data_IF_854902313517
#
_entry.id   IF_854902313517
#
_cell.length_a   1.000
_cell.length_b   1.000
_cell.length_c   1.000
_cell.angle_alpha   90.00
_cell.angle_beta   90.00
_cell.angle_gamma   90.00
#
_symmetry.space_group_name_H-M   'P 1'
#
loop_
_entity.id
_entity.type
_entity.pdbx_description
1 polymer ?
#
# COMPACT_ATOMS: atom_id res chain seq x y z
N UNK A 1 -28.72 -2.47 -6.38
CA UNK A 1 -30.29 -3.10 -6.24
C UNK A 1 -30.11 -3.27 -4.49
N UNK A 2 -30.91 -2.53 -3.46
CA UNK A 2 -31.12 -3.06 -2.35
C UNK A 2 -31.69 -3.88 -1.97
N UNK A 3 -31.06 -5.10 -1.25
CA UNK A 3 -31.72 -6.08 -0.62
C UNK A 3 -32.93 -5.29 -0.06
N UNK A 4 -34.13 -6.08 -0.76
CA UNK A 4 -35.58 -5.99 0.26
C UNK A 4 -35.79 -6.40 1.28
N UNK A 5 -34.81 -7.66 1.62
CA UNK A 5 -34.97 -8.05 2.97
C UNK A 5 -34.77 -7.57 4.30
N UNK A 6 -34.26 -6.07 4.33
CA UNK A 6 -33.64 -5.59 5.45
C UNK A 6 -34.08 -3.96 5.66
N UNK A 7 -35.61 -3.83 4.93
CA UNK A 7 -36.30 -2.59 5.16
C UNK A 7 -36.15 -1.70 6.65
N UNK A 8 -35.99 -2.64 7.70
CA UNK A 8 -35.83 -2.13 8.84
C UNK A 8 -34.38 -2.50 9.91
N UNK A 9 -33.32 -2.46 8.76
CA UNK A 9 -31.84 -2.66 9.30
C UNK A 9 -31.33 -1.44 9.17
N UNK A 10 -30.79 -1.10 10.52
CA UNK A 10 -29.77 0.11 10.84
C UNK A 10 -28.32 -0.60 10.15
N UNK A 11 -27.89 0.44 9.45
CA UNK A 11 -26.66 0.21 9.10
C UNK A 11 -25.21 0.94 9.27
N UNK A 12 -24.85 0.47 9.84
CA UNK A 12 -23.80 0.70 10.98
C UNK A 12 -23.00 0.53 9.42
N UNK A 13 -21.48 1.65 9.95
CA UNK A 13 -20.49 1.32 8.60
C UNK A 13 -19.51 1.41 9.84
N UNK A 14 -18.52 -0.10 9.97
CA UNK A 14 -17.41 0.00 11.15
C UNK A 14 -16.02 0.47 9.93
N UNK A 15 -15.04 0.95 10.40
CA UNK A 15 -13.89 0.88 9.43
C UNK A 15 -12.92 -0.15 9.64
N UNK A 16 -12.25 -1.31 8.98
CA UNK A 16 -11.23 -2.36 8.71
C UNK A 16 -10.54 -2.16 9.95
N UNK A 17 -10.52 -3.01 11.01
CA UNK A 17 -9.51 -2.51 12.08
C UNK A 17 -8.05 -3.52 11.88
N UNK A 18 -7.07 -2.39 12.17
CA UNK A 18 -4.99 -3.11 11.85
C UNK A 18 -5.22 -3.13 12.94
N UNK A 19 -5.56 -3.99 14.35
CA UNK A 19 -4.90 -3.48 15.57
C UNK A 19 -3.64 -4.20 16.11
N UNK A 20 -2.96 -5.75 15.31
CA UNK A 20 -2.03 -5.98 15.23
C UNK A 20 -1.11 -5.40 14.40
N UNK A 21 -1.65 -4.78 13.59
CA UNK A 21 -0.39 -4.22 12.39
C UNK A 21 -0.14 -3.25 13.09
N UNK A 22 -0.96 -2.23 13.35
CA UNK A 22 -0.71 -0.81 14.27
C UNK A 22 -0.02 -1.43 15.84
N UNK A 23 -0.06 -2.71 16.09
CA UNK A 23 0.91 -2.70 17.73
C UNK A 23 1.90 -2.85 17.52
N UNK A 24 2.14 -3.42 16.33
CA UNK A 24 3.81 -3.83 15.73
C UNK A 24 4.22 -2.94 15.44
N UNK A 25 3.54 -1.69 14.45
CA UNK A 25 4.26 -0.56 14.22
C UNK A 25 3.82 0.67 15.09
N UNK A 26 4.16 0.57 15.92
CA UNK A 26 4.00 1.76 16.88
C UNK A 26 5.50 1.12 17.41
N UNK A 27 6.22 0.17 17.70
CA UNK A 27 7.09 -0.30 18.30
C UNK A 27 7.95 -0.91 17.40
N UNK A 28 8.30 -0.64 16.28
CA UNK A 28 9.32 -1.25 15.04
C UNK A 28 10.24 -0.14 14.64
N UNK A 29 11.16 -0.12 14.70
CA UNK A 29 11.86 0.91 14.36
C UNK A 29 11.86 1.65 12.93
N UNK A 30 11.80 2.62 12.65
CA UNK A 30 11.24 3.01 11.14
C UNK A 30 13.03 3.59 10.61
N UNK A 31 13.00 2.82 9.79
CA UNK A 31 14.29 3.42 8.85
C UNK A 31 14.08 3.62 7.33
N UNK A 32 14.70 4.35 6.98
CA UNK A 32 14.79 4.93 5.45
C UNK A 32 15.69 4.07 4.72
N UNK A 33 15.19 2.68 4.42
CA UNK A 33 16.26 1.69 3.84
C UNK A 33 16.75 2.16 2.43
N UNK A 34 16.11 3.12 1.51
CA UNK A 34 15.90 3.62 -0.10
C UNK A 34 15.37 2.94 -0.92
N UNK A 35 14.11 1.71 -0.20
CA UNK A 35 13.59 1.85 -1.54
C UNK A 35 12.31 1.55 -1.72
N UNK A 36 11.42 1.17 -3.30
CA UNK A 36 10.34 1.29 -3.49
C UNK A 36 9.74 0.07 -2.71
N UNK A 37 8.69 0.33 -2.30
CA UNK A 37 8.04 -1.24 -1.84
C UNK A 37 6.54 -1.21 -2.86
N UNK A 38 6.49 -2.33 -3.56
CA UNK A 38 5.35 -2.18 -4.35
C UNK A 38 4.34 -3.87 -3.15
N UNK A 39 3.38 -3.73 -2.94
CA UNK A 39 2.56 -4.46 -2.35
C UNK A 39 1.76 -4.50 -3.70
N UNK A 40 2.02 -6.02 -4.19
CA UNK A 40 1.11 -7.01 -4.87
C UNK A 40 1.27 -8.10 -5.25
N UNK A 41 -0.07 -8.59 -5.16
CA UNK A 41 -0.56 -10.00 -5.34
C UNK A 41 -0.35 -10.63 -7.05
N UNK A 42 -0.69 -11.53 -7.21
CA UNK A 42 -1.30 -11.77 -8.67
C UNK A 42 -2.11 -11.82 -9.56
N UNK A 43 -2.90 -11.16 -8.75
CA UNK A 43 -4.75 -10.93 -9.31
C UNK A 43 -4.48 -9.88 -9.98
N UNK A 44 -6.03 -10.74 -11.39
CA UNK A 44 -5.59 -9.07 -12.51
C UNK A 44 -5.95 -7.84 -12.44
N UNK A 45 -6.68 -7.72 -11.14
CA UNK A 45 -6.40 -6.62 -10.39
C UNK A 45 -5.65 -5.75 -10.06
N UNK A 46 -4.85 -6.22 -9.99
CA UNK A 46 -3.27 -5.36 -9.36
C UNK A 46 -2.54 -5.36 -10.59
N UNK A 47 -2.63 -5.21 -11.94
CA UNK A 47 -1.99 -5.07 -12.72
C UNK A 47 -0.63 -5.21 -12.90
N UNK A 48 -0.10 -6.47 -12.25
CA UNK A 48 1.38 -6.28 -12.07
C UNK A 48 2.43 -5.86 -13.09
N UNK A 49 2.33 -6.38 -14.33
CA UNK A 49 2.79 -6.56 -15.43
C UNK A 49 2.74 -4.69 -15.93
N UNK A 50 2.03 -4.03 -16.06
CA UNK A 50 2.44 -2.77 -15.95
C UNK A 50 2.53 -1.56 -14.63
N UNK A 51 2.61 -2.63 -13.70
CA UNK A 51 3.76 -1.84 -12.56
C UNK A 51 4.86 -2.11 -12.96
N UNK A 52 5.69 -3.16 -13.47
CA UNK A 52 7.08 -3.42 -13.47
C UNK A 52 7.77 -2.74 -15.20
N UNK A 53 6.74 -2.73 -15.89
CA UNK A 53 6.71 -1.71 -16.95
C UNK A 53 7.03 -0.30 -16.67
N UNK A 54 6.47 0.00 -15.61
CA UNK A 54 6.65 1.71 -14.87
C UNK A 54 7.62 1.98 -14.34
N UNK A 55 8.18 0.63 -13.38
CA UNK A 55 9.78 0.49 -12.43
C UNK A 55 10.45 1.15 -13.62
N UNK A 56 10.37 -0.41 -14.67
CA UNK A 56 11.31 -0.29 -15.91
C UNK A 56 11.64 0.86 -16.69
N UNK A 57 10.25 1.75 -17.11
CA UNK A 57 10.44 2.92 -17.69
C UNK A 57 10.80 4.45 -16.91
N UNK A 58 11.34 4.01 -15.64
CA UNK A 58 12.02 5.17 -14.96
C UNK A 58 13.57 5.34 -15.37
N UNK A 59 14.31 6.29 -15.76
CA UNK A 59 15.48 6.26 -16.09
C UNK A 59 16.88 5.78 -15.00
N UNK A 60 17.20 4.44 -15.59
CA UNK A 60 18.70 3.89 -14.53
C UNK A 60 19.22 4.77 -12.87
N UNK A 61 19.58 6.06 -13.05
CA UNK A 61 20.25 6.77 -12.80
C UNK A 61 19.46 7.56 -11.42
N UNK A 62 17.85 7.13 -11.78
CA UNK A 62 17.31 7.86 -10.79
C UNK A 62 16.26 6.22 -10.05
N UNK A 63 16.49 5.25 -10.35
CA UNK A 63 15.58 4.01 -10.09
C UNK A 63 16.42 3.96 -8.84
N UNK A 64 15.57 3.52 -7.81
CA UNK A 64 15.90 3.02 -6.37
C UNK A 64 15.42 1.52 -6.37
N UNK A 65 15.87 1.08 -5.20
CA UNK A 65 15.90 -0.90 -5.41
C UNK A 65 14.09 -1.18 -5.19
N UNK A 66 13.90 -1.96 -5.58
CA UNK A 66 12.36 -2.05 -5.61
C UNK A 66 11.84 -3.26 -4.77
N UNK A 67 11.01 -3.58 -3.64
CA UNK A 67 10.90 -4.60 -3.56
C UNK A 67 9.36 -5.20 -3.47
N UNK A 68 9.11 -5.68 -4.05
CA UNK A 68 7.75 -6.63 -4.38
C UNK A 68 6.90 -7.43 -3.22
N UNK A 69 6.15 -7.45 -2.65
CA UNK A 69 5.43 -7.89 -1.49
C UNK A 69 4.10 -8.54 -1.99
N UNK A 70 3.39 -9.65 -1.54
CA UNK A 70 2.36 -9.77 -1.79
C UNK A 70 2.08 -11.19 -2.44
N UNK A 71 3.22 -11.55 -3.38
CA UNK A 71 2.65 -12.68 -3.98
C UNK A 71 2.71 -14.30 -4.04
N UNK A 72 2.97 -14.33 -2.52
CA UNK A 72 2.56 -15.64 -1.48
C UNK A 72 3.79 -16.63 -2.19
N UNK A 73 3.03 -17.77 -2.75
CA UNK A 73 4.08 -18.79 -3.70
C UNK A 73 4.03 -18.48 -4.90
N UNK A 74 3.73 -17.30 -5.17
CA UNK A 74 3.76 -17.05 -6.77
C UNK A 74 5.19 -16.30 -7.07
N UNK A 75 6.46 -15.86 -6.55
CA UNK A 75 8.00 -16.11 -6.74
C UNK A 75 7.89 -15.72 -8.17
N UNK A 76 8.14 -17.20 -8.61
CA UNK A 76 8.48 -17.52 -9.61
C UNK A 76 7.53 -16.77 -11.05
N UNK A 77 6.17 -17.31 -10.54
CA UNK A 77 5.65 -16.03 -11.93
C UNK A 77 5.87 -14.63 -11.63
N UNK A 78 6.09 -13.49 -10.48
CA UNK A 78 6.42 -12.63 -10.84
C UNK A 78 7.89 -12.12 -11.46
N UNK A 79 8.76 -13.19 -11.07
CA UNK A 79 10.23 -13.12 -11.63
C UNK A 79 10.23 -13.56 -13.12
N UNK A 80 9.13 -14.30 -13.64
CA UNK A 80 8.73 -14.59 -15.20
C UNK A 80 8.11 -13.28 -15.58
N UNK A 81 7.63 -12.05 -14.87
CA UNK A 81 6.77 -10.99 -15.54
C UNK A 81 8.32 -10.12 -15.63
N UNK A 82 9.45 -10.59 -14.60
CA UNK A 82 10.55 -9.56 -14.58
C UNK A 82 11.35 -9.91 -15.69
N UNK A 83 11.29 -11.06 -16.45
CA UNK A 83 11.90 -11.29 -17.41
C UNK A 83 13.33 -10.73 -17.92
N UNK A 84 14.38 -11.17 -17.03
CA UNK A 84 15.77 -10.96 -16.83
C UNK A 84 15.93 -9.29 -16.91
N UNK A 85 14.87 -8.47 -16.81
CA UNK A 85 15.21 -6.99 -17.13
C UNK A 85 16.01 -6.63 -16.22
N UNK A 86 16.12 -7.12 -15.06
CA UNK A 86 16.67 -6.51 -13.63
C UNK A 86 18.28 -6.72 -13.55
N UNK A 87 19.14 -6.57 -14.69
CA UNK A 87 20.57 -6.73 -15.29
C UNK A 87 21.35 -6.35 -14.16
N UNK A 88 20.83 -5.32 -12.70
CA UNK A 88 21.43 -5.17 -11.71
C UNK A 88 20.67 -5.29 -10.28
N UNK A 89 20.07 -6.34 -10.22
CA UNK A 89 20.08 -7.22 -9.52
C UNK A 89 18.98 -6.29 -7.99
N UNK A 90 18.11 -5.16 -8.89
CA UNK A 90 17.69 -4.34 -7.90
C UNK A 90 16.43 -4.01 -7.45
N UNK A 91 15.69 -5.88 -7.83
CA UNK A 91 14.37 -6.08 -7.50
C UNK A 91 14.70 -7.00 -6.77
N UNK A 92 13.88 -7.35 -5.28
CA UNK A 92 13.90 -8.13 -4.36
C UNK A 92 12.20 -9.01 -4.75
N UNK A 93 12.15 -10.13 -5.12
CA UNK A 93 10.60 -10.75 -4.79
C UNK A 93 10.40 -11.50 -3.37
N UNK A 94 9.45 -10.73 -2.60
CA UNK A 94 9.35 -11.44 -1.71
C UNK A 94 8.23 -12.86 -1.21
N UNK A 95 8.19 -13.91 -1.09
CA UNK A 95 7.23 -14.74 -0.75
C UNK A 95 6.22 -14.56 0.39
N UNK A 96 5.88 -15.24 1.50
CA UNK A 96 5.49 -15.37 1.80
C UNK A 96 6.08 -15.11 3.84
N UNK A 97 6.20 -14.03 4.37
CA UNK A 97 6.56 -13.65 5.52
C UNK A 97 5.13 -13.27 6.88
N UNK A 98 6.33 -12.93 7.92
CA UNK A 98 5.23 -12.92 8.95
C UNK A 98 4.71 -11.77 8.80
N UNK A 99 4.08 -11.03 9.66
CA UNK A 99 3.43 -9.83 10.22
C UNK A 99 4.07 -9.31 10.46
N UNK A 100 5.30 -9.39 11.45
CA UNK A 100 6.42 -8.78 11.48
C UNK A 100 7.31 -8.10 10.65
N UNK A 101 7.88 -9.10 9.63
CA UNK A 101 8.45 -8.60 8.50
C UNK A 101 7.74 -7.56 7.51
N UNK A 102 6.37 -7.92 7.62
CA UNK A 102 5.56 -7.12 6.53
C UNK A 102 5.72 -5.50 7.46
N UNK A 103 5.11 -5.64 8.30
CA UNK A 103 5.42 -4.11 8.88
C UNK A 103 6.52 -3.66 9.06
N UNK A 104 7.93 -4.15 9.32
CA UNK A 104 9.45 -4.06 8.66
C UNK A 104 9.60 -3.54 7.67
N UNK A 105 8.85 -3.90 6.33
CA UNK A 105 9.12 -3.69 5.47
C UNK A 105 8.39 -2.23 4.84
N UNK A 106 7.25 -2.00 5.36
CA UNK A 106 6.73 -0.74 5.46
C UNK A 106 7.06 0.23 6.02
N UNK A 107 7.80 0.44 7.36
CA UNK A 107 8.54 0.83 8.18
C UNK A 107 9.39 1.18 7.75
N UNK A 108 10.49 0.76 6.99
CA UNK A 108 11.74 0.96 6.26
C UNK A 108 11.42 1.05 4.74
N UNK A 109 10.52 1.45 4.34
CA UNK A 109 10.42 2.06 2.79
C UNK A 109 10.88 3.25 2.61
N UNK A 110 11.05 3.81 1.24
CA UNK A 110 10.82 5.22 0.95
C UNK A 110 9.48 5.76 0.58
N UNK A 111 9.17 5.12 -0.23
CA UNK A 111 7.78 4.74 -0.97
C UNK A 111 7.17 3.32 -0.70
N UNK A 112 6.04 3.33 -0.43
CA UNK A 112 5.17 2.49 -0.46
C UNK A 112 4.38 2.46 -1.77
N UNK A 113 4.18 1.72 -2.80
CA UNK A 113 3.75 1.71 -4.14
C UNK A 113 2.16 0.88 -3.65
N UNK A 114 0.73 1.19 -4.42
CA UNK A 114 -0.12 0.38 -4.81
C UNK A 114 -0.15 0.37 -5.86
N UNK A 115 -0.22 -0.18 -6.62
CA UNK A 115 -0.83 -0.57 -8.22
C UNK A 115 -1.88 -1.24 -8.59
N UNK A 116 -3.12 -0.91 -8.40
CA UNK A 116 -4.21 -1.44 -8.50
C UNK A 116 -5.44 -1.16 -9.59
N UNK A 117 -6.42 -1.69 -10.54
CA UNK A 117 -7.28 -1.59 -10.95
C UNK A 117 -8.55 -1.30 -10.53
N UNK A 118 -8.67 -1.88 -9.06
CA UNK A 118 -9.86 -2.14 -8.62
C UNK A 118 -9.86 -2.52 -7.02
N UNK A 119 -10.06 -1.92 -5.93
CA UNK A 119 -9.83 -2.45 -4.75
C UNK A 119 -11.15 -2.48 -3.91
N UNK A 120 -11.88 -3.41 -3.07
CA UNK A 120 -12.74 -2.98 -1.76
C UNK A 120 -12.45 -2.01 -1.27
N UNK A 121 -11.25 -2.35 -0.51
CA UNK A 121 -10.75 -1.07 0.82
C UNK A 121 -9.38 -0.45 0.62
N UNK A 122 -8.46 -1.30 -0.08
CA UNK A 122 -7.40 -0.80 -0.12
C UNK A 122 -6.26 -0.98 1.32
N UNK A 123 -6.17 -2.27 1.41
CA UNK A 123 -5.40 -1.79 2.73
C UNK A 123 -3.87 -1.69 2.59
N UNK A 124 -3.23 -1.80 1.40
CA UNK A 124 -1.79 -0.95 1.28
C UNK A 124 -2.08 0.18 1.61
N UNK A 125 -2.89 1.06 1.70
CA UNK A 125 -2.98 2.49 2.18
C UNK A 125 -3.10 3.08 3.75
N UNK A 126 -3.74 2.26 4.67
CA UNK A 126 -3.84 2.31 5.66
C UNK A 126 -2.51 1.44 6.53
N UNK A 127 -2.79 0.57 5.81
CA UNK A 127 -0.99 -0.42 6.39
C UNK A 127 -0.04 1.24 6.39
N UNK A 128 0.13 1.59 5.18
CA UNK A 128 1.43 2.74 5.15
C UNK A 128 1.23 3.93 5.42
N UNK A 129 0.19 4.36 6.28
CA UNK A 129 -0.61 5.54 7.18
C UNK A 129 -0.19 5.32 8.00
N UNK A 130 -0.43 3.89 8.95
CA UNK A 130 0.11 3.60 10.11
C UNK A 130 1.47 3.60 10.31
N UNK A 131 2.37 3.59 9.33
CA UNK A 131 4.03 3.04 9.32
C UNK A 131 4.85 4.63 8.77
N UNK A 132 3.75 5.90 8.83
CA UNK A 132 3.87 6.99 8.29
C UNK A 132 4.62 6.86 7.03
N UNK A 133 4.22 6.76 6.04
CA UNK A 133 5.09 6.37 4.54
C UNK A 133 4.15 7.46 3.63
N UNK A 134 4.84 7.84 2.80
CA UNK A 134 4.77 8.54 1.41
C UNK A 134 4.09 6.84 0.90
N UNK A 135 2.58 7.35 0.26
CA UNK A 135 2.11 6.46 -0.81
C UNK A 135 1.84 6.93 -2.48
N UNK A 136 2.37 6.19 -3.29
CA UNK A 136 2.44 6.33 -4.83
C UNK A 136 1.29 5.38 -5.23
N UNK A 137 0.46 5.74 -5.75
CA UNK A 137 -1.09 4.64 -5.82
C UNK A 137 -1.95 5.32 -7.19
N UNK A 138 -2.01 4.22 -8.04
CA UNK A 138 -3.19 4.44 -8.69
C UNK A 138 -4.67 5.30 -8.13
N UNK A 139 -4.97 6.24 -9.01
CA UNK A 139 -6.17 6.85 -9.07
C UNK A 139 -7.55 6.11 -9.05
N UNK A 140 -8.04 5.62 -7.94
CA UNK A 140 -8.92 4.49 -8.27
C UNK A 140 -10.17 5.07 -6.86
N UNK A 141 -11.35 4.57 -6.97
CA UNK A 141 -12.17 5.19 -5.55
C UNK A 141 -11.71 4.68 -4.12
N UNK A 142 -11.63 3.20 -4.33
CA UNK A 142 -11.57 2.69 -2.79
C UNK A 142 -9.96 3.90 -2.24
N UNK A 143 -9.04 4.06 -3.10
CA UNK A 143 -8.23 4.43 -2.69
C UNK A 143 -8.21 5.85 -2.11
N UNK A 144 -9.25 6.56 -3.28
CA UNK A 144 -9.00 7.94 -2.93
C UNK A 144 -10.10 8.09 -1.80
N UNK A 145 -11.09 7.20 -1.40
CA UNK A 145 -11.78 7.29 0.05
C UNK A 145 -11.01 7.31 1.09
N UNK A 146 -9.85 7.28 0.66
CA UNK A 146 -8.80 6.78 2.13
C UNK A 146 -8.08 8.23 2.28
N UNK A 147 -7.74 9.26 0.95
CA UNK A 147 -7.28 10.14 1.37
C UNK A 147 -6.17 11.10 2.79
N UNK A 148 -5.19 11.56 2.28
CA UNK A 148 -4.44 11.68 2.91
C UNK A 148 -3.20 12.20 2.84
N UNK A 149 -2.74 13.57 3.48
CA UNK A 149 -1.73 14.44 2.63
C UNK A 149 -0.44 13.74 2.59
N UNK A 150 -0.10 12.38 2.55
CA UNK A 150 1.12 11.53 2.29
C UNK A 150 0.63 10.58 1.13
N UNK A 151 -0.34 10.83 0.48
CA UNK A 151 -1.13 10.17 -0.49
C UNK A 151 -1.23 10.40 -1.97
N UNK A 152 -0.41 10.11 -2.75
CA UNK A 152 0.08 10.14 -4.21
C UNK A 152 -0.68 10.20 -5.53
N UNK A 153 -1.58 10.27 -6.63
CA UNK A 153 -2.33 9.84 -7.37
C UNK A 153 -1.46 9.97 -8.43
N UNK A 154 -1.70 8.93 -9.22
CA UNK A 154 -1.53 8.91 -10.60
C UNK A 154 -2.65 7.99 -11.47
N UNK A 155 -2.79 8.26 -12.65
CA UNK A 155 -3.52 7.57 -13.78
C UNK A 155 -2.86 7.15 -15.21
N UNK A 156 -1.22 7.69 -15.16
CA UNK A 156 -0.70 7.47 -16.24
C UNK A 156 0.96 7.27 -15.81
N UNK A 157 2.02 7.00 -17.02
CA UNK A 157 3.02 7.05 -16.53
C UNK A 157 3.71 8.04 -15.88
N UNK A 158 3.43 9.39 -16.38
CA UNK A 158 4.20 10.76 -16.33
C UNK A 158 3.69 11.26 -15.15
N UNK A 159 2.61 10.96 -14.67
CA UNK A 159 2.15 11.61 -13.37
C UNK A 159 2.40 10.59 -12.37
N UNK A 160 2.80 9.32 -11.92
CA UNK A 160 4.03 8.29 -11.55
C UNK A 160 5.23 8.36 -11.54
N UNK A 161 5.60 8.92 -12.41
CA UNK A 161 7.28 9.41 -12.72
C UNK A 161 7.27 10.89 -12.21
N UNK A 162 6.33 11.49 -12.10
CA UNK A 162 6.44 13.30 -11.52
C UNK A 162 6.98 13.10 -9.94
N UNK A 163 5.05 12.19 -9.34
CA UNK A 163 5.14 12.18 -7.89
C UNK A 163 6.17 10.99 -7.62
N UNK A 164 6.69 9.94 -7.92
CA UNK A 164 8.10 9.00 -7.89
C UNK A 164 9.10 10.15 -7.98
N UNK A 165 9.30 10.98 -9.07
CA UNK A 165 10.57 11.80 -8.63
C UNK A 165 10.68 12.79 -7.71
N UNK A 166 9.53 13.25 -6.82
CA UNK A 166 9.48 14.04 -6.01
C UNK A 166 8.95 13.70 -4.82
N UNK A 167 9.22 12.69 -4.25
CA UNK A 167 9.16 11.66 -3.20
C UNK A 167 10.05 11.13 -2.72
N UNK A 168 11.07 11.00 -3.79
CA UNK A 168 12.31 10.59 -3.22
C UNK A 168 13.08 11.65 -3.06
N UNK A 169 12.83 12.92 -3.29
CA UNK A 169 13.58 13.84 -2.46
C UNK A 169 12.93 14.56 -1.20
N UNK A 170 11.53 14.15 -1.05
CA UNK A 170 10.74 14.75 0.17
C UNK A 170 10.33 13.42 1.31
N UNK A 171 10.93 13.77 2.44
CA UNK A 171 9.76 12.55 3.13
C UNK A 171 8.56 12.79 3.88
N UNK A 172 7.77 12.01 3.97
CA UNK A 172 6.57 11.58 4.41
C UNK A 172 6.54 12.85 5.30
N UNK A 173 5.08 13.40 5.55
CA UNK A 173 4.67 14.55 6.72
C UNK A 173 4.20 13.83 7.60
N UNK A 174 4.93 14.14 8.91
CA UNK A 174 4.20 13.48 10.25
C UNK A 174 3.32 13.82 10.67
N UNK A 175 2.44 13.45 10.83
CA UNK A 175 0.83 13.20 11.04
C UNK A 175 0.44 12.42 12.45
N UNK A 176 0.02 13.43 13.37
CA UNK A 176 -0.23 12.84 14.48
C UNK A 176 -1.77 12.34 14.18
N UNK A 177 -2.22 11.23 13.77
CA UNK A 177 -3.53 10.41 13.83
C UNK A 177 -3.43 9.20 13.71
N UNK A 178 -2.95 8.40 13.88
CA UNK A 178 -3.43 6.97 13.92
C UNK A 178 -4.43 6.63 15.35
N UNK A 179 -4.80 7.51 16.05
CA UNK A 179 -5.84 7.13 17.18
C UNK A 179 -7.72 7.00 16.67
N UNK A 180 -7.34 8.34 15.68
CA UNK A 180 -9.50 8.08 15.44
C UNK A 180 -9.71 7.18 14.89
N UNK A 181 -9.37 6.50 13.78
CA UNK A 181 -10.00 5.40 13.29
C UNK A 181 -10.14 4.07 14.12
N UNK A 182 -9.50 3.65 14.96
CA UNK A 182 -9.70 2.75 16.26
C UNK A 182 -10.99 3.26 17.26
N UNK A 183 -10.38 4.51 17.48
CA UNK A 183 -11.43 4.86 18.34
C UNK A 183 -13.22 4.57 17.41
N UNK A 184 -12.88 5.05 16.43
CA UNK A 184 -14.42 5.46 15.72
C UNK A 184 -14.65 3.81 15.52
N UNK A 185 -13.58 2.76 15.23
CA UNK A 185 -14.36 1.31 15.34
C UNK A 185 -15.13 0.92 16.88
N UNK A 186 -14.18 0.84 17.69
CA UNK A 186 -14.44 0.70 18.94
C UNK A 186 -15.59 1.65 19.47
N UNK A 187 -15.99 2.95 19.65
CA UNK A 187 -17.02 3.28 19.73
C UNK A 187 -18.57 3.27 18.91
N UNK A 188 -18.16 2.70 17.07
CA UNK A 188 -19.28 2.42 16.64
C UNK A 188 -19.99 0.59 17.05
N UNK A 189 -18.73 0.21 17.69
CA UNK A 189 -19.15 -1.45 18.05
C UNK A 189 -20.07 -1.60 19.25
N UNK A 190 -19.32 -0.14 20.24
CA UNK A 190 -20.14 -0.14 21.59
C UNK A 190 -21.57 0.21 21.08
N UNK A 191 -21.93 0.72 20.46
CA UNK A 191 -23.55 1.07 19.84
C UNK A 191 -24.31 -0.08 19.47
N UNK A 192 -23.44 -0.75 18.84
CA UNK A 192 -24.15 -2.51 18.60
C UNK A 192 -24.53 -2.83 19.54
N UNK A 193 -23.76 -3.00 21.11
CA UNK A 193 -23.57 -3.91 21.79
C UNK A 193 -24.05 -3.43 23.13
N UNK A 194 -24.25 -1.90 23.24
CA UNK A 194 -25.19 -1.54 24.26
C UNK A 194 -26.47 -1.47 24.22
#
# INVERSE_FOLDING_TARGET
KKLALFKNAETVLLPNPFFSFEKIANVTKKEDLGYLLLVSGLGANKDLHTAVDYYFSIPPEKRIPLKILGCGNGVDKVINIINGRDLNNQIEVIGFVSLNEVVTLYSNAKIVWAHSLAEGYGRTLAEAKLTCKNVLCTRISAFREQDDVNIYYYSYYSEFFKNYSYLIENPPHVVEKTLREHLLFETELRKIYE
#
